data_IF_957482113043
#
_entry.id   IF_957482113043
#
_cell.length_a   1.000
_cell.length_b   1.000
_cell.length_c   1.000
_cell.angle_alpha   90.00
_cell.angle_beta   90.00
_cell.angle_gamma   90.00
#
_symmetry.space_group_name_H-M   'P 1'
#
loop_
_entity.id
_entity.type
_entity.pdbx_description
1 polymer ?
#
# COMPACT_ATOMS: atom_id res chain seq x y z
N UNK A 1 -19.25 -22.91 -32.54
CA UNK A 1 -18.59 -23.81 -31.34
C UNK A 1 -17.83 -23.04 -30.26
N UNK A 2 -19.19 -22.96 -29.43
CA UNK A 2 -18.93 -22.86 -28.08
C UNK A 2 -18.70 -23.61 -26.58
N UNK A 3 -17.40 -24.08 -26.22
CA UNK A 3 -17.20 -25.21 -25.23
C UNK A 3 -17.74 -24.41 -24.34
N UNK A 4 -18.75 -24.91 -23.42
CA UNK A 4 -19.13 -24.41 -22.30
C UNK A 4 -17.97 -25.91 -21.03
N UNK A 5 -17.06 -24.88 -20.55
CA UNK A 5 -16.60 -25.71 -19.39
C UNK A 5 -17.77 -25.94 -18.17
N UNK A 6 -17.73 -27.67 -18.04
CA UNK A 6 -18.71 -27.77 -16.93
C UNK A 6 -17.60 -27.50 -15.92
N UNK A 7 -18.11 -26.92 -14.43
CA UNK A 7 -17.75 -26.87 -13.62
C UNK A 7 -17.62 -28.34 -12.81
N UNK A 8 -16.43 -28.98 -12.15
CA UNK A 8 -16.32 -30.25 -11.60
C UNK A 8 -17.19 -30.37 -10.45
N UNK A 9 -17.81 -31.58 -10.04
CA UNK A 9 -18.45 -31.40 -8.87
C UNK A 9 -17.75 -31.31 -7.40
N UNK A 10 -16.44 -31.28 -7.51
CA UNK A 10 -15.67 -30.97 -6.58
C UNK A 10 -14.92 -29.17 -6.56
N UNK A 11 -15.09 -28.23 -7.63
CA UNK A 11 -15.35 -27.16 -7.40
C UNK A 11 -16.89 -26.52 -6.83
N UNK A 12 -17.77 -26.92 -7.21
CA UNK A 12 -19.00 -26.70 -6.65
C UNK A 12 -19.01 -27.20 -4.88
N UNK A 13 -18.37 -27.91 -5.09
CA UNK A 13 -18.57 -28.28 -3.08
C UNK A 13 -17.62 -27.68 -2.93
N UNK A 14 -16.37 -27.31 -3.03
CA UNK A 14 -15.49 -26.46 -2.53
C UNK A 14 -15.67 -24.98 -2.32
N UNK A 15 -16.66 -24.08 -3.36
CA UNK A 15 -17.25 -23.37 -3.49
C UNK A 15 -18.82 -23.09 -2.62
N UNK A 16 -19.23 -24.29 -2.40
CA UNK A 16 -20.29 -24.40 -1.67
C UNK A 16 -20.02 -23.91 -0.02
N UNK A 17 -18.85 -24.87 0.41
CA UNK A 17 -18.11 -24.93 1.68
C UNK A 17 -17.34 -23.60 2.00
N UNK A 18 -17.12 -23.02 0.90
CA UNK A 18 -16.62 -21.54 1.39
C UNK A 18 -17.67 -20.65 2.00
N UNK A 19 -19.13 -20.95 1.00
CA UNK A 19 -20.61 -20.07 1.08
C UNK A 19 -21.19 -20.52 2.54
N UNK A 20 -20.95 -21.84 2.82
CA UNK A 20 -21.70 -22.25 4.48
C UNK A 20 -20.25 -21.87 5.30
N UNK A 21 -18.80 -21.68 5.05
CA UNK A 21 -18.26 -21.43 6.38
C UNK A 21 -18.52 -19.70 6.31
N UNK A 22 -18.78 -18.83 5.16
CA UNK A 22 -19.21 -17.13 5.65
C UNK A 22 -20.67 -17.05 6.02
N UNK A 23 -21.97 -18.26 5.64
CA UNK A 23 -23.18 -17.83 5.85
C UNK A 23 -23.13 -18.55 7.58
N UNK A 24 -22.54 -19.52 7.78
CA UNK A 24 -22.03 -19.65 9.49
C UNK A 24 -21.52 -18.68 10.08
N UNK A 25 -20.64 -17.99 9.92
CA UNK A 25 -19.78 -16.70 10.40
C UNK A 25 -20.85 -15.63 10.65
N UNK A 26 -21.68 -15.58 9.37
CA UNK A 26 -22.55 -14.10 8.89
C UNK A 26 -23.85 -14.60 10.53
N UNK A 27 -24.32 -16.06 10.09
CA UNK A 27 -24.98 -16.62 11.34
C UNK A 27 -24.60 -16.76 12.40
N UNK A 28 -23.60 -17.03 12.45
CA UNK A 28 -22.67 -16.79 13.96
C UNK A 28 -22.44 -15.48 14.78
N UNK A 29 -22.32 -14.62 13.97
CA UNK A 29 -22.26 -13.14 13.94
C UNK A 29 -23.72 -12.39 14.41
N UNK A 30 -24.89 -13.07 13.36
CA UNK A 30 -26.08 -12.76 13.41
C UNK A 30 -26.43 -12.82 14.70
N UNK A 31 -26.71 -14.37 15.41
CA UNK A 31 -26.94 -15.05 16.54
C UNK A 31 -26.34 -14.75 17.41
N UNK A 32 -24.69 -14.07 17.58
CA UNK A 32 -23.78 -13.22 18.47
C UNK A 32 -24.81 -11.75 18.71
N UNK A 33 -25.23 -10.91 17.87
CA UNK A 33 -25.94 -9.85 17.64
C UNK A 33 -27.50 -10.13 18.15
N UNK A 34 -28.17 -11.18 17.93
CA UNK A 34 -29.39 -11.19 18.26
C UNK A 34 -29.17 -12.04 19.68
N UNK A 35 -28.35 -11.85 20.46
CA UNK A 35 -27.91 -12.66 22.16
C UNK A 35 -27.12 -11.82 22.53
N UNK A 36 -27.16 -10.12 22.45
CA UNK A 36 -26.54 -9.72 23.35
C UNK A 36 -27.37 -9.92 24.47
N UNK A 37 -26.54 -10.61 25.55
CA UNK A 37 -26.70 -9.65 27.14
C UNK A 37 -26.28 -9.13 27.07
N UNK A 38 -26.33 -8.25 28.23
CA UNK A 38 -25.84 -6.41 28.94
C UNK A 38 -24.51 -6.57 29.00
N UNK A 39 -23.58 -7.78 29.28
CA UNK A 39 -22.12 -8.09 29.10
C UNK A 39 -21.41 -7.97 27.94
N UNK A 40 -21.93 -7.90 26.78
CA UNK A 40 -21.46 -8.15 25.41
C UNK A 40 -21.32 -6.76 24.88
N UNK A 41 -22.35 -5.93 25.74
CA UNK A 41 -23.16 -4.43 25.07
C UNK A 41 -22.08 -3.76 25.93
N UNK A 42 -21.88 -3.85 26.91
CA UNK A 42 -20.66 -3.12 27.75
C UNK A 42 -19.70 -3.17 27.04
N UNK A 43 -19.02 -4.46 26.98
CA UNK A 43 -17.99 -4.81 25.50
C UNK A 43 -17.82 -4.12 24.88
N UNK A 44 -18.64 -3.89 24.29
CA UNK A 44 -18.86 -3.17 22.87
C UNK A 44 -18.90 -1.45 23.17
N UNK A 45 -19.36 -1.06 23.57
CA UNK A 45 -19.38 0.15 24.42
C UNK A 45 -17.96 0.16 24.98
N UNK A 46 -17.20 -0.40 25.39
CA UNK A 46 -15.74 -0.28 25.87
C UNK A 46 -14.88 -0.32 24.98
N UNK A 47 -15.16 -1.09 23.91
CA UNK A 47 -14.43 -0.82 22.74
C UNK A 47 -14.67 0.27 21.79
N UNK A 48 -16.00 0.55 21.27
CA UNK A 48 -17.10 1.91 20.93
C UNK A 48 -16.37 3.66 21.68
N UNK A 49 -15.95 3.41 22.77
CA UNK A 49 -15.38 4.87 23.37
C UNK A 49 -14.08 5.11 23.47
N UNK A 50 -13.40 3.87 22.61
CA UNK A 50 -12.09 4.00 22.13
C UNK A 50 -11.56 4.73 20.70
N UNK A 51 -12.43 5.62 20.38
CA UNK A 51 -12.71 6.56 19.25
C UNK A 51 -11.21 7.62 20.69
N UNK A 52 -10.54 8.08 19.30
CA UNK A 52 -9.45 9.11 19.81
C UNK A 52 -10.12 10.63 19.77
N UNK A 53 -10.58 10.85 21.11
CA UNK A 53 -11.32 11.82 21.55
C UNK A 53 -10.40 13.32 21.75
N UNK A 54 -9.48 13.46 20.72
CA UNK A 54 -8.64 14.70 20.20
C UNK A 54 -8.67 15.04 19.18
N UNK A 55 -10.19 15.25 19.17
CA UNK A 55 -10.74 15.83 17.81
C UNK A 55 -10.94 17.35 18.17
N UNK A 56 -10.07 18.33 17.60
CA UNK A 56 -10.10 19.62 18.50
C UNK A 56 -11.48 20.90 18.19
N UNK A 57 -11.43 21.27 19.16
CA UNK A 57 -12.79 22.68 19.67
C UNK A 57 -13.61 23.10 18.68
N UNK A 58 -12.01 23.41 17.34
CA UNK A 58 -12.16 24.20 16.15
C UNK A 58 -12.65 23.46 15.17
N UNK A 59 -12.32 21.79 14.90
CA UNK A 59 -12.57 20.80 13.73
C UNK A 59 -13.73 20.45 13.97
N UNK A 60 -14.33 20.23 15.38
CA UNK A 60 -15.81 20.05 15.74
C UNK A 60 -16.67 21.11 15.28
N UNK A 61 -16.30 22.44 15.37
CA UNK A 61 -17.36 23.81 14.98
C UNK A 61 -17.01 23.76 13.40
N UNK A 62 -16.65 23.58 12.71
CA UNK A 62 -16.61 23.38 10.90
C UNK A 62 -16.96 22.05 11.22
N UNK A 63 -17.31 21.27 10.86
CA UNK A 63 -17.99 20.02 10.77
C UNK A 63 -19.40 20.00 10.51
N UNK A 64 -19.80 21.12 10.97
CA UNK A 64 -21.56 21.06 11.53
C UNK A 64 -21.63 20.13 11.87
N UNK A 65 -21.22 19.30 12.46
CA UNK A 65 -21.70 17.70 12.96
C UNK A 65 -22.32 18.46 14.78
N UNK A 66 -23.80 18.63 14.26
CA UNK A 66 -24.80 19.20 15.63
C UNK A 66 -23.78 18.78 17.13
N UNK A 67 -23.34 19.89 17.58
CA UNK A 67 -22.81 20.12 19.04
C UNK A 67 -23.63 18.74 20.14
N UNK A 68 -24.54 18.16 19.56
CA UNK A 68 -25.75 16.76 20.87
C UNK A 68 -25.45 15.68 20.07
N UNK A 69 -24.36 15.32 18.70
CA UNK A 69 -23.62 13.97 18.72
C UNK A 69 -22.55 13.91 19.12
N UNK A 70 -22.64 14.55 20.35
CA UNK A 70 -21.00 14.44 21.28
C UNK A 70 -20.99 13.26 22.41
N UNK A 71 -21.84 12.03 21.92
CA UNK A 71 -21.67 11.11 22.52
C UNK A 71 -21.44 9.71 21.79
N UNK A 72 -20.27 9.30 21.60
CA UNK A 72 -20.05 8.10 20.68
C UNK A 72 -21.78 7.45 20.46
N UNK A 73 -22.09 6.83 21.51
CA UNK A 73 -22.84 5.92 22.30
C UNK A 73 -24.49 6.80 21.11
N UNK A 74 -24.77 8.13 21.25
CA UNK A 74 -26.24 8.71 20.55
C UNK A 74 -25.67 8.61 18.71
N UNK A 75 -24.61 8.99 18.19
CA UNK A 75 -24.01 8.59 17.08
C UNK A 75 -24.08 7.21 16.67
N UNK A 76 -23.27 6.50 17.41
CA UNK A 76 -23.45 5.02 16.58
C UNK A 76 -25.25 4.58 16.86
N UNK A 77 -26.10 4.78 17.69
CA UNK A 77 -27.50 4.71 18.07
C UNK A 77 -28.02 5.32 16.73
N UNK A 78 -27.90 6.95 16.07
CA UNK A 78 -28.27 7.47 15.14
C UNK A 78 -27.82 6.66 13.79
N UNK A 79 -26.82 5.75 13.62
CA UNK A 79 -26.14 5.04 12.16
C UNK A 79 -27.15 3.63 12.42
N UNK A 80 -27.09 3.39 13.77
CA UNK A 80 -27.71 2.03 13.48
C UNK A 80 -29.36 2.28 13.26
N UNK A 81 -29.91 3.55 14.01
CA UNK A 81 -31.38 3.63 13.88
C UNK A 81 -31.33 4.21 11.73
N UNK A 82 -30.63 4.59 11.65
CA UNK A 82 -30.36 4.71 9.84
C UNK A 82 -30.51 3.58 9.66
N UNK A 83 -29.65 2.66 9.87
CA UNK A 83 -30.01 1.20 9.19
C UNK A 83 -30.85 0.08 9.26
N UNK A 84 -32.00 0.45 10.15
CA UNK A 84 -32.56 -0.24 10.66
C UNK A 84 -34.33 0.57 9.70
N UNK A 85 -33.95 2.11 9.84
CA UNK A 85 -34.72 2.69 9.19
C UNK A 85 -35.29 2.91 7.46
N UNK A 86 -36.17 3.05 6.79
CA UNK A 86 -36.18 3.07 5.83
C UNK A 86 -36.68 4.21 5.31
N UNK A 87 -35.71 5.49 5.73
CA UNK A 87 -35.68 6.77 5.41
C UNK A 87 -36.04 7.18 3.76
N UNK A 88 -36.45 8.10 3.35
CA UNK A 88 -36.40 8.85 2.28
C UNK A 88 -34.71 9.20 1.87
N UNK A 89 -34.76 9.11 0.89
CA UNK A 89 -32.55 9.84 0.58
C UNK A 89 -32.89 11.13 0.54
N UNK A 90 -31.96 12.18 1.55
CA UNK A 90 -31.93 13.05 1.11
C UNK A 90 -30.94 13.60 0.95
N UNK A 91 -30.16 14.96 0.75
CA UNK A 91 -28.84 15.69 0.47
C UNK A 91 -28.43 15.59 2.18
N UNK A 92 -28.91 15.57 3.02
CA UNK A 92 -28.04 15.63 4.39
C UNK A 92 -27.78 14.72 4.73
N UNK A 93 -28.67 12.98 4.58
CA UNK A 93 -28.30 11.80 4.87
C UNK A 93 -27.18 11.42 3.99
N UNK A 94 -26.97 11.81 2.65
CA UNK A 94 -26.02 11.51 1.43
C UNK A 94 -24.79 12.12 2.45
N UNK A 95 -24.75 13.93 2.82
CA UNK A 95 -23.37 14.50 3.67
C UNK A 95 -23.07 13.62 4.50
N UNK A 96 -23.86 13.34 5.23
CA UNK A 96 -23.32 12.50 6.78
C UNK A 96 -23.07 11.15 6.33
N UNK A 97 -23.84 10.45 5.47
CA UNK A 97 -22.87 8.98 5.05
C UNK A 97 -21.57 9.38 4.23
N UNK A 98 -21.57 10.44 3.50
CA UNK A 98 -20.05 10.87 3.22
C UNK A 98 -18.96 10.67 4.20
N UNK A 99 -19.06 12.13 5.20
CA UNK A 99 -17.85 12.07 6.28
C UNK A 99 -17.60 11.03 7.13
N UNK A 100 -18.26 9.76 6.87
CA UNK A 100 -17.77 8.22 8.02
C UNK A 100 -17.63 7.26 6.85
N UNK A 101 -17.99 7.76 6.00
CA UNK A 101 -17.38 6.55 4.82
C UNK A 101 -15.78 5.79 4.56
N UNK A 102 -14.78 6.98 4.89
CA UNK A 102 -13.88 6.62 5.00
C UNK A 102 -13.27 6.49 6.39
N UNK A 103 -12.25 5.86 6.36
CA UNK A 103 -11.70 4.92 8.02
C UNK A 103 -10.87 5.59 8.27
N UNK A 104 -9.92 6.36 7.43
CA UNK A 104 -8.15 7.14 7.66
C UNK A 104 -8.75 8.67 8.45
N UNK A 105 -9.83 9.27 8.56
CA UNK A 105 -9.94 10.57 8.46
C UNK A 105 -10.00 10.39 10.63
N UNK A 106 -9.69 11.54 10.84
CA UNK A 106 -9.74 11.58 12.46
C UNK A 106 -10.82 11.77 12.98
N UNK A 107 -12.02 11.88 12.53
CA UNK A 107 -13.41 11.39 13.17
C UNK A 107 -14.04 9.78 12.96
N UNK A 108 -13.20 8.91 12.21
CA UNK A 108 -13.76 7.89 11.82
C UNK A 108 -12.60 6.69 12.11
N UNK A 109 -13.55 5.33 12.04
CA UNK A 109 -12.71 4.08 12.03
C UNK A 109 -13.20 2.96 11.14
N UNK A 110 -12.68 1.74 11.11
CA UNK A 110 -13.33 1.20 10.44
C UNK A 110 -14.37 0.34 10.23
N UNK A 111 -14.94 0.38 11.49
CA UNK A 111 -16.57 -0.03 12.15
C UNK A 111 -16.98 1.03 11.47
N UNK A 112 -17.00 2.06 11.71
CA UNK A 112 -17.81 2.94 11.14
C UNK A 112 -18.20 2.85 9.77
N UNK A 113 -16.88 3.03 9.27
CA UNK A 113 -16.78 2.95 7.55
C UNK A 113 -17.90 1.28 7.30
N UNK A 114 -17.54 0.41 7.56
CA UNK A 114 -17.98 -0.70 7.18
C UNK A 114 -19.44 -0.79 7.92
N UNK A 115 -19.93 0.20 8.68
CA UNK A 115 -21.65 0.09 8.68
C UNK A 115 -21.92 1.16 7.74
N UNK A 116 -21.36 2.55 7.36
CA UNK A 116 -22.02 3.44 6.60
C UNK A 116 -21.61 2.48 4.68
N UNK A 117 -20.80 1.47 4.34
CA UNK A 117 -20.43 0.79 3.42
C UNK A 117 -21.91 -0.18 3.74
N UNK A 118 -22.66 -0.71 4.20
CA UNK A 118 -23.24 -1.62 4.59
C UNK A 118 -25.06 -0.91 4.20
N UNK A 119 -25.10 0.00 4.36
CA UNK A 119 -26.29 1.33 4.58
C UNK A 119 -26.01 1.84 2.77
N UNK A 120 -25.04 2.56 2.49
CA UNK A 120 -24.83 2.54 0.84
C UNK A 120 -24.86 1.47 -0.10
N UNK A 121 -24.67 -0.16 0.49
CA UNK A 121 -25.23 -1.09 -0.61
C UNK A 121 -26.91 -1.35 -0.31
N UNK A 122 -27.67 -1.03 0.45
CA UNK A 122 -29.02 -1.28 0.75
C UNK A 122 -30.01 -0.35 0.25
N UNK A 123 -29.42 0.82 0.49
CA UNK A 123 -30.38 2.28 0.09
C UNK A 123 -29.99 2.34 -1.40
N UNK A 124 -31.04 2.53 -1.54
CA UNK A 124 -31.66 3.33 -3.18
C UNK A 124 -31.44 4.85 -3.32
N UNK A 125 -30.10 5.11 -3.41
CA UNK A 125 -29.64 6.61 -3.92
C UNK A 125 -30.33 7.18 -5.12
N UNK A 126 -31.62 8.30 -5.10
CA UNK A 126 -31.65 8.53 -6.43
C UNK A 126 -30.57 9.58 -7.40
N UNK A 127 -30.53 9.48 -8.47
CA UNK A 127 -29.27 9.81 -9.14
C UNK A 127 -29.31 11.35 -8.92
N UNK A 128 -30.59 12.39 -8.87
CA UNK A 128 -30.75 13.56 -8.72
C UNK A 128 -30.19 14.50 -7.41
N UNK A 129 -29.89 13.68 -6.40
CA UNK A 129 -29.25 13.94 -5.09
C UNK A 129 -28.41 13.51 -4.96
N UNK A 130 -27.43 12.73 -5.89
CA UNK A 130 -25.94 12.05 -5.92
C UNK A 130 -25.24 13.66 -6.86
N UNK A 131 -26.39 14.23 -8.14
CA UNK A 131 -25.45 14.88 -8.89
C UNK A 131 -25.17 16.37 -8.14
N UNK A 132 -26.48 16.72 -7.39
CA UNK A 132 -26.49 18.03 -6.52
C UNK A 132 -25.76 17.72 -5.64
N UNK A 133 -25.40 16.78 -5.27
CA UNK A 133 -24.06 16.67 -4.05
C UNK A 133 -22.64 16.37 -4.70
N UNK A 134 -22.65 16.15 -5.72
CA UNK A 134 -21.21 16.31 -6.59
C UNK A 134 -21.34 17.67 -7.11
N UNK A 135 -21.89 18.56 -7.78
CA UNK A 135 -21.76 19.34 -8.10
C UNK A 135 -21.72 20.72 -7.14
N UNK A 136 -22.74 20.82 -5.73
CA UNK A 136 -22.55 21.47 -4.99
C UNK A 136 -22.37 21.18 -3.28
N UNK A 137 -21.35 20.10 -3.32
CA UNK A 137 -21.09 19.88 -2.46
C UNK A 137 -19.17 19.25 -2.38
N UNK A 138 -19.18 18.24 -3.23
CA UNK A 138 -17.97 17.97 -3.44
C UNK A 138 -16.84 19.00 -3.99
N UNK A 139 -17.27 19.10 -5.55
CA UNK A 139 -16.80 20.15 -6.21
C UNK A 139 -16.61 21.48 -5.66
N UNK A 140 -17.20 21.87 -4.73
CA UNK A 140 -17.26 22.92 -4.09
C UNK A 140 -15.36 22.86 -3.31
N UNK A 141 -15.86 21.93 -2.52
CA UNK A 141 -15.12 21.39 -1.36
C UNK A 141 -13.37 21.03 -1.85
N UNK A 142 -13.39 19.84 -2.96
CA UNK A 142 -11.87 19.53 -3.30
C UNK A 142 -11.27 21.47 -4.34
N UNK A 143 -12.15 22.07 -4.18
CA UNK A 143 -12.03 23.66 -5.08
C UNK A 143 -11.42 24.23 -3.70
N UNK A 144 -11.47 24.23 -3.18
CA UNK A 144 -10.86 24.62 -1.29
C UNK A 144 -9.57 24.48 -1.31
N UNK A 145 -9.09 22.66 -1.86
CA UNK A 145 -7.68 22.41 -1.93
C UNK A 145 -7.31 22.62 -2.94
N UNK A 146 -6.81 23.64 -3.26
CA UNK A 146 -6.11 23.90 -4.57
C UNK A 146 -4.43 24.07 -4.33
N UNK A 147 -3.66 23.37 -5.10
CA UNK A 147 -2.49 22.98 -4.58
C UNK A 147 -1.65 24.45 -5.06
N UNK A 148 -0.11 25.02 -5.01
CA UNK A 148 0.06 26.01 -5.49
C UNK A 148 0.63 26.45 -6.46
N UNK A 149 0.67 25.49 -7.54
CA UNK A 149 0.52 25.47 -8.96
C UNK A 149 -0.42 26.27 -9.67
N UNK A 150 -1.33 26.91 -9.09
CA UNK A 150 -2.35 27.38 -9.83
C UNK A 150 -2.11 28.93 -9.93
N UNK A 151 -0.71 29.24 -10.23
CA UNK A 151 -0.33 30.31 -10.33
C UNK A 151 0.91 29.97 -11.56
N UNK A 152 0.96 29.76 -12.50
CA UNK A 152 1.91 29.55 -13.53
C UNK A 152 0.91 29.30 -14.95
N UNK A 153 0.39 30.04 -16.00
CA UNK A 153 0.84 30.08 -16.84
C UNK A 153 2.69 30.01 -17.71
N UNK A 154 2.78 28.73 -18.38
CA UNK A 154 4.29 29.38 -18.89
C UNK A 154 4.87 30.12 -18.55
N UNK A 155 5.99 29.48 -17.95
CA UNK A 155 7.53 30.19 -17.78
C UNK A 155 7.92 29.43 -16.71
N UNK A 156 9.81 28.76 -16.81
CA UNK A 156 9.96 28.61 -15.54
C UNK A 156 10.65 29.80 -14.70
N UNK A 157 11.55 30.05 -13.82
CA UNK A 157 11.92 31.13 -12.80
C UNK A 157 13.42 30.23 -12.58
N UNK A 158 14.22 30.54 -13.36
CA UNK A 158 15.72 30.29 -12.67
C UNK A 158 15.92 31.37 -11.82
N UNK A 159 16.50 31.23 -10.67
CA UNK A 159 16.66 31.86 -9.25
C UNK A 159 16.19 32.06 -8.38
N UNK A 160 17.43 31.34 -7.45
CA UNK A 160 17.33 31.71 -6.01
C UNK A 160 16.81 32.87 -5.35
N UNK A 161 15.82 32.44 -5.03
CA UNK A 161 15.13 33.68 -3.96
C UNK A 161 14.39 33.04 -2.58
N UNK A 162 15.62 32.74 -2.10
CA UNK A 162 15.28 32.81 -0.19
C UNK A 162 14.09 33.91 0.52
N UNK A 163 13.81 34.25 1.54
CA UNK A 163 12.70 35.16 1.24
C UNK A 163 11.47 35.50 0.58
N UNK A 164 10.56 34.16 0.71
CA UNK A 164 9.19 34.11 0.42
C UNK A 164 8.63 33.25 1.69
N UNK A 165 9.24 33.27 3.11
CA UNK A 165 8.65 32.54 4.08
C UNK A 165 7.05 33.56 4.32
N UNK A 166 6.34 33.47 4.74
CA UNK A 166 5.21 33.89 5.66
C UNK A 166 4.01 33.99 3.69
N UNK A 167 3.22 33.21 3.46
CA UNK A 167 2.18 33.18 2.98
C UNK A 167 1.59 32.48 4.12
N UNK A 168 1.37 33.04 4.64
CA UNK A 168 0.63 32.84 7.09
C UNK A 168 -0.13 31.45 7.07
N UNK A 169 0.85 30.91 7.71
CA UNK A 169 0.38 29.47 8.48
C UNK A 169 -1.58 29.73 8.41
N UNK A 170 -2.10 30.50 8.38
CA UNK A 170 -3.63 30.53 8.28
C UNK A 170 -4.28 29.82 7.37
N UNK A 171 -3.50 30.56 5.99
CA UNK A 171 -4.24 29.79 4.75
C UNK A 171 -4.00 28.49 4.64
N UNK A 172 -2.65 28.24 5.26
CA UNK A 172 -2.11 26.17 4.90
C UNK A 172 -3.46 25.79 6.11
N UNK A 173 -3.94 26.16 7.12
CA UNK A 173 -4.12 25.94 8.06
C UNK A 173 -6.16 25.75 7.51
N UNK A 174 -6.56 26.44 6.67
CA UNK A 174 -7.58 26.57 6.30
C UNK A 174 -7.88 25.72 4.94
N UNK A 175 -6.82 25.69 4.25
CA UNK A 175 -6.86 24.66 3.38
C UNK A 175 -6.79 23.25 3.71
N UNK A 176 -5.74 22.99 4.39
CA UNK A 176 -5.69 21.52 5.34
C UNK A 176 -6.25 21.10 6.03
N UNK A 177 -7.73 22.23 6.96
CA UNK A 177 -9.32 22.03 7.44
C UNK A 177 -10.70 21.87 6.53
N UNK A 178 -9.97 21.61 5.22
CA UNK A 178 -11.20 21.27 4.11
C UNK A 178 -10.96 19.92 3.57
N UNK A 179 -9.56 19.40 4.01
CA UNK A 179 -8.90 18.24 3.06
C UNK A 179 -9.38 17.17 3.70
N UNK A 180 -9.81 16.71 5.31
CA UNK A 180 -10.47 15.33 5.82
C UNK A 180 -11.51 15.71 5.19
N UNK A 181 -12.57 16.42 4.75
CA UNK A 181 -14.14 15.89 4.46
C UNK A 181 -14.10 15.87 3.22
N UNK A 182 -12.92 16.51 2.50
CA UNK A 182 -12.94 16.17 1.05
C UNK A 182 -12.85 14.55 0.86
N UNK A 183 -11.41 14.38 1.15
CA UNK A 183 -11.48 13.06 1.35
C UNK A 183 -12.39 11.83 1.57
N UNK A 184 -13.41 12.14 2.64
CA UNK A 184 -14.20 11.39 2.94
C UNK A 184 -15.37 11.03 1.93
N UNK A 185 -15.47 12.53 1.59
CA UNK A 185 -16.59 12.60 0.09
C UNK A 185 -16.21 12.06 -1.23
N UNK A 186 -14.64 11.91 -1.20
CA UNK A 186 -14.12 11.16 -2.38
C UNK A 186 -14.29 9.77 -2.00
N UNK A 187 -13.84 8.82 -0.85
CA UNK A 187 -13.67 7.74 -0.49
C UNK A 187 -15.73 7.71 -0.27
N UNK A 188 -16.19 8.03 -0.44
CA UNK A 188 -17.79 7.64 -0.37
C UNK A 188 -18.52 7.58 -1.87
N UNK A 189 -17.79 8.47 -2.77
CA UNK A 189 -18.37 8.67 -4.28
C UNK A 189 -17.73 7.60 -4.94
N UNK A 190 -16.36 7.01 -4.20
CA UNK A 190 -15.62 5.84 -4.68
C UNK A 190 -16.55 4.84 -5.17
N UNK A 191 -17.27 4.51 -3.53
CA UNK A 191 -18.00 3.12 -3.18
C UNK A 191 -19.62 3.26 -3.62
N UNK A 192 -20.17 4.70 -3.73
CA UNK A 192 -21.10 4.32 -4.83
C UNK A 192 -21.10 4.43 -5.87
N UNK A 193 -20.01 4.76 -6.90
CA UNK A 193 -19.50 4.29 -8.02
C UNK A 193 -19.26 3.31 -8.82
N UNK A 194 -18.90 2.15 -8.13
CA UNK A 194 -18.80 0.71 -8.18
C UNK A 194 -20.11 0.52 -9.03
N UNK A 195 -21.34 0.54 -8.45
CA UNK A 195 -22.34 -0.33 -9.08
C UNK A 195 -23.17 0.50 -10.15
N UNK A 196 -22.89 1.69 -10.47
CA UNK A 196 -23.74 2.54 -10.84
C UNK A 196 -22.78 3.40 -11.97
N UNK A 197 -23.06 3.10 -13.23
CA UNK A 197 -21.95 3.40 -14.42
C UNK A 197 -22.56 4.95 -14.80
N UNK A 198 -23.34 5.32 -13.94
CA UNK A 198 -23.54 7.14 -14.65
C UNK A 198 -22.12 8.10 -14.38
N UNK A 199 -22.04 8.13 -12.80
CA UNK A 199 -21.14 8.83 -12.32
C UNK A 199 -19.47 8.56 -12.17
N UNK A 200 -19.43 7.18 -12.50
CA UNK A 200 -18.03 6.98 -12.43
C UNK A 200 -16.87 7.73 -13.49
N UNK A 201 -16.71 8.08 -14.37
CA UNK A 201 -16.11 8.81 -15.29
C UNK A 201 -15.71 10.51 -14.27
N UNK A 202 -17.28 10.66 -13.56
CA UNK A 202 -17.03 11.96 -13.55
C UNK A 202 -16.31 12.12 -12.21
N UNK A 203 -16.70 10.84 -11.16
CA UNK A 203 -16.32 10.81 -9.87
C UNK A 203 -14.71 10.49 -9.90
N UNK A 204 -14.18 9.74 -11.16
CA UNK A 204 -13.23 9.20 -11.32
C UNK A 204 -11.87 11.05 -11.42
N UNK A 205 -12.41 11.28 -12.54
CA UNK A 205 -11.55 12.64 -13.07
C UNK A 205 -11.73 13.36 -12.04
N UNK A 206 -12.43 13.46 -10.81
CA UNK A 206 -12.26 14.52 -10.05
C UNK A 206 -11.33 14.21 -8.91
N UNK A 207 -11.64 12.67 -8.12
CA UNK A 207 -10.86 12.01 -7.40
C UNK A 207 -9.50 12.39 -8.17
N UNK A 208 -9.43 11.32 -8.72
CA UNK A 208 -7.79 11.85 -9.33
C UNK A 208 -7.32 12.85 -9.48
N UNK A 209 -7.24 14.09 -9.91
CA UNK A 209 -7.04 15.75 -9.91
C UNK A 209 -6.94 15.84 -8.44
N UNK A 210 -7.92 15.80 -7.73
CA UNK A 210 -7.52 15.94 -6.07
C UNK A 210 -6.42 14.99 -5.77
N UNK A 211 -6.58 14.13 -5.86
CA UNK A 211 -5.00 13.38 -5.91
C UNK A 211 -4.09 13.23 -6.09
N UNK A 212 -3.51 14.23 -7.01
CA UNK A 212 -2.81 14.91 -7.84
C UNK A 212 -2.51 16.15 -6.81
N UNK A 213 -3.58 17.26 -6.28
CA UNK A 213 -2.98 18.16 -5.93
C UNK A 213 -3.04 17.77 -4.30
N UNK A 214 -3.10 16.81 -3.82
CA UNK A 214 -2.78 16.53 -2.10
C UNK A 214 -1.54 15.82 -2.41
N UNK A 215 -0.63 15.38 -3.65
CA UNK A 215 0.18 14.46 -3.84
C UNK A 215 1.55 15.94 -4.34
N UNK A 216 0.96 16.70 -4.23
CA UNK A 216 1.82 17.58 -4.33
C UNK A 216 1.83 18.55 -3.39
N UNK A 217 1.07 18.80 -2.45
CA UNK A 217 1.93 19.37 -1.37
C UNK A 217 3.17 19.30 -0.65
N UNK A 218 3.44 19.67 0.40
CA UNK A 218 4.53 19.19 1.15
C UNK A 218 4.63 18.17 2.23
N UNK A 219 3.31 18.39 2.50
CA UNK A 219 3.12 17.07 4.20
C UNK A 219 3.23 16.57 3.49
N UNK A 220 3.77 15.05 4.43
CA UNK A 220 4.14 13.44 4.41
C UNK A 220 2.86 13.37 4.78
N UNK A 221 1.70 13.45 5.77
CA UNK A 221 0.83 12.50 5.96
C UNK A 221 -0.36 13.15 5.00
N UNK A 222 -0.56 14.23 4.24
CA UNK A 222 -1.38 14.25 3.28
C UNK A 222 -1.48 12.95 2.41
N UNK A 223 0.19 13.16 1.63
CA UNK A 223 0.31 12.23 0.87
C UNK A 223 0.23 10.67 1.02
N UNK A 224 0.51 10.34 2.45
CA UNK A 224 0.10 8.79 2.30
C UNK A 224 -1.38 8.67 2.52
N UNK A 225 -2.23 9.98 2.81
CA UNK A 225 -3.92 9.47 3.13
C UNK A 225 -4.19 9.86 1.44
N UNK A 226 -3.38 10.34 1.04
CA UNK A 226 -4.01 10.63 -0.77
C UNK A 226 -3.15 9.53 -1.64
N UNK A 227 -2.28 8.80 -1.09
CA UNK A 227 -1.62 7.18 -1.52
C UNK A 227 -2.91 6.25 -1.26
N UNK A 228 -3.42 6.24 0.07
CA UNK A 228 -4.82 5.20 0.41
C UNK A 228 -5.78 5.29 -0.30
N UNK A 229 -6.24 7.00 -0.52
CA UNK A 229 -7.40 7.17 -1.41
C UNK A 229 -7.25 6.54 -2.77
N UNK A 230 -5.61 6.42 -3.40
CA UNK A 230 -5.59 6.13 -4.30
C UNK A 230 -5.23 4.57 -4.70
N UNK A 231 -4.72 4.17 -3.95
CA UNK A 231 -5.06 2.56 -3.73
C UNK A 231 -6.60 1.96 -3.98
N UNK A 232 -7.59 2.82 -2.94
CA UNK A 232 -8.88 2.39 -2.71
C UNK A 232 -9.36 2.61 -4.07
N UNK A 233 -9.33 3.91 -4.79
CA UNK A 233 -9.88 4.09 -6.34
C UNK A 233 -9.24 3.03 -7.18
N UNK A 234 -7.68 2.35 -7.05
CA UNK A 234 -7.22 1.33 -7.82
C UNK A 234 -8.08 -0.27 -7.61
N UNK A 235 -8.23 -0.43 -6.13
CA UNK A 235 -9.14 -1.60 -5.84
C UNK A 235 -10.02 -1.77 -6.78
N UNK A 236 -11.24 -0.73 -6.83
CA UNK A 236 -12.32 -0.64 -7.59
C UNK A 236 -12.08 -0.15 -9.25
N UNK A 237 -10.60 -0.90 -9.46
CA UNK A 237 -10.68 -0.32 -11.21
C UNK A 237 -11.01 -1.06 -11.86
N UNK A 238 -11.68 -2.33 -12.44
CA UNK A 238 -12.42 -2.51 -13.04
C UNK A 238 -13.76 -2.13 -13.41
N UNK A 239 -14.00 -0.39 -12.80
CA UNK A 239 -15.11 0.03 -13.47
C UNK A 239 -14.81 1.67 -14.05
N UNK A 240 -13.42 1.83 -14.14
CA UNK A 240 -12.39 3.06 -13.89
C UNK A 240 -11.90 2.45 -15.06
N UNK A 241 -12.08 3.34 -16.57
CA UNK A 241 -11.03 3.41 -17.67
C UNK A 241 -10.21 4.63 -16.97
N UNK A 242 -8.79 4.44 -16.79
CA UNK A 242 -7.97 5.44 -16.63
C UNK A 242 -7.32 6.22 -17.96
N UNK A 243 -7.67 7.31 -17.96
CA UNK A 243 -6.80 8.24 -19.40
C UNK A 243 -5.05 7.74 -19.05
N UNK A 244 -4.52 7.63 -19.74
CA UNK A 244 -3.45 7.24 -19.89
C UNK A 244 -2.16 8.36 -19.46
N UNK A 245 -2.75 9.92 -19.86
CA UNK A 245 -2.37 11.12 -19.04
C UNK A 245 -1.93 11.12 -17.96
N UNK A 246 -3.07 10.76 -17.18
CA UNK A 246 -3.35 11.14 -16.03
C UNK A 246 -2.45 10.22 -15.05
N UNK A 247 -2.58 8.86 -15.63
CA UNK A 247 -1.47 7.60 -15.02
C UNK A 247 0.25 7.99 -15.12
N UNK A 248 0.50 8.86 -15.87
CA UNK A 248 1.91 9.51 -16.04
C UNK A 248 1.87 10.42 -14.89
N UNK A 249 1.14 11.30 -14.64
CA UNK A 249 1.44 12.39 -13.44
C UNK A 249 1.52 11.79 -12.57
N UNK A 250 0.58 10.66 -12.33
CA UNK A 250 0.25 10.14 -10.63
C UNK A 250 1.73 9.26 -10.61
N UNK A 251 1.90 8.57 -11.47
CA UNK A 251 3.25 8.06 -11.13
C UNK A 251 4.30 8.65 -10.99
N UNK A 252 4.41 9.55 -11.70
CA UNK A 252 5.47 10.74 -11.12
C UNK A 252 5.76 11.36 -10.17
N UNK A 253 4.24 11.61 -9.44
CA UNK A 253 4.02 12.37 -8.52
C UNK A 253 4.34 11.59 -7.07
N UNK A 254 4.36 9.92 -7.26
CA UNK A 254 4.10 8.82 -6.11
C UNK A 254 5.48 8.83 -6.55
N UNK A 255 6.35 8.77 -6.95
CA UNK A 255 7.96 8.34 -7.18
C UNK A 255 8.79 9.59 -6.39
N UNK A 256 7.92 10.75 -5.92
CA UNK A 256 8.57 11.51 -5.40
C UNK A 256 8.22 11.88 -4.03
N UNK A 257 7.09 10.68 -4.04
CA UNK A 257 6.91 10.38 -2.13
C UNK A 257 8.38 8.46 -2.00
N UNK A 258 9.12 8.22 -2.82
CA UNK A 258 10.63 7.78 -2.45
C UNK A 258 11.09 8.23 -1.95
N UNK A 259 11.48 9.27 -1.60
CA UNK A 259 12.68 10.10 -1.57
C UNK A 259 12.46 10.39 -0.14
N UNK A 260 11.60 9.85 0.81
CA UNK A 260 11.21 10.45 1.97
C UNK A 260 11.60 9.18 2.86
N UNK A 261 13.36 9.20 2.59
CA UNK A 261 13.92 8.01 3.45
C UNK A 261 15.02 8.53 4.62
N UNK A 262 15.04 7.76 5.45
CA UNK A 262 16.02 8.07 6.52
C UNK A 262 17.56 8.28 6.11
N UNK A 263 18.27 9.14 6.71
CA UNK A 263 18.25 9.89 8.03
C UNK A 263 17.16 11.61 7.65
N UNK A 264 17.00 11.72 6.53
CA UNK A 264 16.49 13.37 5.76
C UNK A 264 14.76 12.91 6.66
N UNK A 265 14.00 11.83 6.78
CA UNK A 265 12.96 11.34 7.53
C UNK A 265 12.88 10.54 8.31
N UNK A 266 12.54 11.16 9.87
CA UNK A 266 12.31 9.85 10.89
C UNK A 266 11.91 8.85 10.32
N UNK A 267 11.99 7.49 11.26
CA UNK A 267 11.17 6.36 10.34
C UNK A 267 9.81 6.44 10.87
N UNK A 268 9.46 6.76 11.66
CA UNK A 268 7.65 6.46 11.72
C UNK A 268 7.29 7.56 10.79
N UNK A 269 7.63 8.58 9.98
CA UNK A 269 6.89 9.39 9.15
C UNK A 269 7.56 8.47 7.69
N UNK A 270 8.77 8.14 7.00
CA UNK A 270 9.23 7.29 6.43
C UNK A 270 8.50 6.29 6.03
N UNK A 271 8.03 5.13 6.78
CA UNK A 271 7.39 3.91 6.87
C UNK A 271 5.88 3.93 6.33
N UNK A 272 5.36 5.17 6.77
CA UNK A 272 3.58 5.02 6.67
C UNK A 272 3.69 5.46 4.70
N UNK A 273 4.24 6.16 4.47
CA UNK A 273 4.21 6.89 3.05
C UNK A 273 5.23 5.99 1.97
N UNK A 274 5.76 5.54 2.69
CA UNK A 274 6.46 4.46 2.10
C UNK A 274 6.01 3.17 1.82
N UNK A 275 5.10 2.29 2.74
CA UNK A 275 3.91 1.39 2.37
C UNK A 275 3.20 1.38 1.84
N UNK A 276 2.74 2.83 1.46
CA UNK A 276 1.34 3.16 0.65
C UNK A 276 1.80 3.64 -0.61
N UNK A 277 3.09 4.30 -1.07
CA UNK A 277 3.89 4.78 -2.03
C UNK A 277 3.86 3.47 -3.08
N UNK A 278 4.77 2.62 -2.18
CA UNK A 278 5.34 0.98 -3.16
C UNK A 278 4.29 0.38 -3.75
N UNK A 279 3.17 0.27 -3.02
CA UNK A 279 2.34 -0.95 -3.26
C UNK A 279 1.47 0.07 -4.47
N UNK A 280 1.05 1.09 -4.14
CA UNK A 280 0.64 1.63 -5.14
C UNK A 280 0.87 2.00 -6.88
N UNK A 281 2.34 2.02 -6.43
CA UNK A 281 3.00 2.69 -7.85
C UNK A 281 2.96 1.07 -8.39
N UNK A 282 3.70 -0.20 -7.91
CA UNK A 282 3.62 -1.19 -8.70
C UNK A 282 2.29 -1.81 -9.14
N UNK A 283 1.02 -1.08 -8.37
CA UNK A 283 -0.14 -1.48 -8.84
C UNK A 283 -0.68 -0.66 -10.07
N UNK A 284 -0.32 0.65 -10.54
CA UNK A 284 -0.41 1.56 -11.40
C UNK A 284 0.41 0.88 -12.30
N UNK A 285 1.55 0.45 -12.36
CA UNK A 285 2.39 -0.23 -13.36
C UNK A 285 1.74 -1.95 -13.76
N UNK A 286 1.49 -2.90 -12.92
CA UNK A 286 0.52 -3.70 -13.51
C UNK A 286 -0.35 -3.77 -14.44
N UNK A 287 -1.60 -2.28 -14.41
CA UNK A 287 -2.18 -2.09 -15.41
C UNK A 287 -2.13 -1.04 -16.27
N UNK A 288 -0.88 -0.32 -16.35
CA UNK A 288 -0.26 0.75 -17.22
C UNK A 288 0.92 0.88 -17.33
N UNK A 289 1.76 0.57 -16.80
CA UNK A 289 3.44 0.24 -16.69
C UNK A 289 4.26 -0.96 -17.83
N UNK A 290 5.37 -0.21 -18.25
CA UNK A 290 6.41 -1.23 -19.09
C UNK A 290 6.97 -1.77 -18.02
N UNK A 291 8.18 -2.70 -18.13
CA UNK A 291 8.61 -3.63 -18.00
C UNK A 291 10.37 -2.50 -17.26
N UNK A 292 10.21 -1.73 -18.25
CA UNK A 292 11.46 -0.60 -17.70
C UNK A 292 10.99 0.47 -16.27
N UNK A 293 9.66 0.75 -16.30
CA UNK A 293 9.42 1.48 -15.39
C UNK A 293 9.63 0.30 -14.01
N UNK A 294 8.74 -1.07 -14.07
CA UNK A 294 9.77 -1.79 -12.90
C UNK A 294 10.98 -1.56 -12.60
N UNK A 295 12.14 -1.65 -13.79
CA UNK A 295 13.44 -1.68 -13.44
C UNK A 295 14.24 -0.36 -13.37
N UNK A 296 13.60 0.67 -13.69
CA UNK A 296 13.66 2.07 -13.31
C UNK A 296 13.06 1.83 -11.15
N UNK A 297 12.29 1.44 -10.93
CA UNK A 297 11.76 1.44 -9.18
C UNK A 297 12.42 0.56 -9.03
N UNK A 298 12.62 -0.76 -9.18
CA UNK A 298 14.17 -1.15 -8.52
C UNK A 298 15.30 -0.62 -8.61
N UNK A 299 15.64 0.21 -9.51
CA UNK A 299 16.73 0.99 -9.33
C UNK A 299 16.76 1.90 -7.91
N UNK A 300 15.68 2.75 -8.05
CA UNK A 300 15.33 3.27 -6.84
C UNK A 300 15.68 2.23 -5.54
N UNK A 301 14.78 1.52 -5.77
CA UNK A 301 14.84 0.85 -4.68
C UNK A 301 16.37 0.55 -3.97
N UNK A 302 17.53 0.26 -5.04
CA UNK A 302 18.65 -0.40 -4.90
C UNK A 302 19.43 0.85 -3.92
N UNK A 303 19.53 2.32 -4.94
CA UNK A 303 19.99 3.23 -4.39
C UNK A 303 19.31 3.67 -3.34
N UNK A 304 17.82 3.60 -2.47
CA UNK A 304 17.45 3.96 -1.09
C UNK A 304 18.54 2.55 0.01
N UNK A 305 18.47 1.42 -0.79
CA UNK A 305 19.01 0.08 0.39
C UNK A 305 20.83 0.59 0.39
N UNK A 306 21.45 1.14 -0.92
CA UNK A 306 22.72 1.53 -0.63
C UNK A 306 23.29 2.67 0.76
N UNK A 307 21.99 4.11 0.54
CA UNK A 307 22.04 5.14 1.21
C UNK A 307 21.39 4.43 2.36
N UNK A 308 21.36 3.74 2.84
CA UNK A 308 20.97 3.42 4.53
C UNK A 308 21.80 2.22 4.68
N UNK A 309 22.86 1.54 3.94
CA UNK A 309 23.68 0.75 4.15
C UNK A 309 24.80 1.49 4.55
N UNK A 310 24.98 3.12 3.85
CA UNK A 310 26.18 3.60 4.03
C UNK A 310 25.75 5.19 5.25
N UNK A 311 24.59 5.03 5.39
CA UNK A 311 24.44 5.56 6.52
C UNK A 311 24.95 5.40 7.84
N UNK A 312 25.86 6.14 8.42
CA UNK A 312 26.46 6.34 9.69
C UNK A 312 24.81 6.41 10.91
N UNK A 313 23.97 7.14 10.56
CA UNK A 313 22.89 6.90 11.51
C UNK A 313 22.26 5.22 11.75
N UNK A 314 21.97 5.95 12.99
CA UNK A 314 21.66 4.59 13.71
C UNK A 314 20.35 3.28 12.31
N UNK A 315 20.81 1.95 12.30
CA UNK A 315 19.88 0.99 11.00
C UNK A 315 18.61 1.32 11.07
N UNK A 316 18.02 1.47 9.89
CA UNK A 316 16.84 1.84 10.05
C UNK A 316 15.87 0.41 9.32
N UNK A 317 15.73 -0.92 10.08
CA UNK A 317 15.83 -1.95 10.42
C UNK A 317 14.02 -1.71 9.44
N UNK A 318 12.88 -1.38 10.17
CA UNK A 318 11.65 -1.04 9.06
C UNK A 318 11.64 -0.74 8.01
N UNK A 319 12.75 0.17 7.70
CA UNK A 319 12.66 0.92 6.14
C UNK A 319 13.40 -0.32 5.30
N UNK A 320 14.39 -0.62 5.60
CA UNK A 320 15.44 -1.57 5.05
C UNK A 320 14.28 -3.47 4.89
N UNK A 321 13.40 -3.69 5.36
CA UNK A 321 12.82 -5.16 5.37
C UNK A 321 11.60 -4.56 4.07
N UNK A 322 10.84 -3.41 4.97
CA UNK A 322 9.99 -2.74 3.56
C UNK A 322 10.57 -2.75 1.92
N UNK A 323 11.83 -2.37 2.27
CA UNK A 323 12.27 -1.88 0.44
C UNK A 323 12.59 -3.61 -0.02
N UNK A 324 13.34 -4.19 0.82
CA UNK A 324 13.23 -5.84 0.09
C UNK A 324 12.37 -6.38 -0.09
N UNK A 325 10.95 -6.01 0.28
CA UNK A 325 9.81 -6.90 0.51
C UNK A 325 9.55 -6.24 -0.88
N UNK A 326 9.84 -5.05 -1.10
CA UNK A 326 9.17 -4.40 -2.33
C UNK A 326 9.87 -5.26 -3.45
N UNK A 327 11.47 -5.34 -3.59
CA UNK A 327 12.11 -5.97 -4.36
C UNK A 327 11.69 -7.59 -4.62
N UNK A 328 11.30 -8.06 -3.83
CA UNK A 328 10.63 -9.52 -3.79
C UNK A 328 8.98 -8.89 -4.66
N UNK A 329 8.65 -8.54 -4.74
CA UNK A 329 7.37 -8.23 -5.32
C UNK A 329 7.24 -7.88 -7.28
N UNK A 330 8.36 -7.18 -7.07
CA UNK A 330 8.96 -6.57 -8.37
C UNK A 330 9.53 -7.81 -9.01
N UNK A 331 10.27 -8.63 -8.33
CA UNK A 331 11.01 -9.74 -9.13
C UNK A 331 9.85 -10.93 -9.64
N UNK A 332 8.91 -10.85 -8.86
CA UNK A 332 8.10 -12.06 -9.48
C UNK A 332 7.28 -11.29 -10.81
N UNK A 333 7.14 -9.75 -10.94
CA UNK A 333 5.99 -9.46 -12.00
C UNK A 333 7.30 -9.15 -13.41
N UNK A 334 8.78 -8.66 -13.13
CA UNK A 334 9.55 -8.69 -13.95
C UNK A 334 10.34 -10.06 -14.99
N UNK A 335 10.00 -11.14 -13.62
CA UNK A 335 10.06 -12.49 -14.54
C UNK A 335 11.40 -12.28 -14.98
N UNK A 336 11.52 -13.03 -16.01
CA UNK A 336 13.44 -12.95 -16.67
C UNK A 336 13.64 -11.38 -16.82
N UNK A 337 13.25 -10.37 -17.14
CA UNK A 337 13.34 -9.02 -17.36
C UNK A 337 13.72 -8.35 -16.51
N UNK A 338 14.16 -9.27 -15.57
CA UNK A 338 15.08 -9.08 -14.61
C UNK A 338 16.68 -9.14 -14.44
N UNK A 339 16.95 -9.90 -15.71
CA UNK A 339 18.18 -9.82 -16.28
C UNK A 339 18.74 -8.72 -16.54
N UNK A 340 18.13 -7.26 -16.74
CA UNK A 340 18.62 -6.11 -17.06
C UNK A 340 19.21 -5.46 -15.86
N UNK A 341 18.40 -5.95 -14.47
CA UNK A 341 19.02 -5.36 -13.35
C UNK A 341 19.39 -6.19 -12.42
N UNK A 342 20.15 -7.56 -12.99
CA UNK A 342 20.08 -8.60 -12.19
C UNK A 342 22.09 -8.41 -11.45
N UNK A 343 22.90 -7.83 -12.11
CA UNK A 343 24.20 -7.48 -11.20
C UNK A 343 23.76 -6.89 -10.35
N UNK A 344 23.14 -5.19 -10.40
CA UNK A 344 23.07 -4.44 -9.60
C UNK A 344 22.20 -4.93 -8.21
N UNK A 345 21.34 -5.75 -8.41
CA UNK A 345 20.66 -6.02 -7.67
C UNK A 345 21.33 -7.21 -6.54
N UNK A 346 21.85 -8.40 -7.39
CA UNK A 346 22.97 -9.39 -6.88
C UNK A 346 23.97 -8.77 -5.78
N UNK A 347 24.63 -7.59 -6.52
CA UNK A 347 25.78 -6.46 -5.85
C UNK A 347 25.17 -6.61 -4.59
N UNK A 348 24.01 -5.82 -4.60
CA UNK A 348 23.53 -5.08 -3.81
C UNK A 348 22.99 -6.23 -2.34
N UNK A 349 22.18 -7.16 -2.54
CA UNK A 349 21.80 -8.23 -1.74
C UNK A 349 22.93 -8.56 -1.25
N UNK A 350 24.06 -8.90 -1.70
CA UNK A 350 25.43 -9.74 -1.34
C UNK A 350 25.84 -8.28 -0.35
N UNK A 351 26.01 -7.14 -0.53
CA UNK A 351 26.59 -5.71 0.53
C UNK A 351 25.64 -6.06 1.35
N UNK A 352 23.98 -6.17 1.65
CA UNK A 352 23.10 -6.82 2.84
C UNK A 352 23.86 -7.66 3.96
N UNK A 353 23.71 -8.58 3.23
CA UNK A 353 24.02 -10.49 3.29
C UNK A 353 25.69 -9.86 4.22
N UNK A 354 26.79 -9.36 3.55
CA UNK A 354 27.94 -9.30 3.99
C UNK A 354 28.01 -8.08 5.45
N UNK A 355 27.19 -7.36 5.76
CA UNK A 355 27.51 -6.07 5.91
C UNK A 355 27.30 -6.65 7.42
N UNK A 356 28.42 -6.03 8.55
CA UNK A 356 28.84 -6.58 9.85
C UNK A 356 27.26 -6.01 10.82
N UNK A 357 27.24 -4.89 10.53
CA UNK A 357 26.52 -3.51 11.38
C UNK A 357 25.17 -4.83 11.43
N UNK A 358 24.82 -5.09 10.18
CA UNK A 358 23.49 -5.69 9.94
C UNK A 358 23.02 -6.81 10.22
N UNK A 359 24.23 -7.88 10.56
CA UNK A 359 24.27 -9.39 10.98
C UNK A 359 24.32 -8.98 12.22
N UNK A 360 24.88 -7.93 13.06
CA UNK A 360 25.25 -8.33 14.36
C UNK A 360 23.69 -7.46 14.96
N UNK A 361 22.86 -6.46 14.52
CA UNK A 361 21.73 -5.64 15.28
C UNK A 361 20.23 -6.36 14.32
N UNK A 362 20.53 -6.22 13.13
CA UNK A 362 18.88 -6.91 12.70
C UNK A 362 18.79 -7.90 11.54
N UNK A 363 19.28 -9.17 12.56
CA UNK A 363 19.36 -10.11 11.20
C UNK A 363 18.35 -10.93 10.13
N UNK A 364 16.74 -10.27 10.71
CA UNK A 364 15.81 -10.19 9.83
C UNK A 364 15.98 -9.64 8.53
N UNK A 365 16.88 -8.75 8.31
CA UNK A 365 17.17 -7.69 7.36
C UNK A 365 18.02 -8.74 6.39
N UNK A 366 18.99 -9.61 6.87
CA UNK A 366 19.89 -10.62 6.23
C UNK A 366 18.91 -11.58 5.79
N UNK A 367 18.23 -12.15 6.47
CA UNK A 367 17.28 -13.36 6.04
C UNK A 367 16.35 -13.01 5.05
N UNK A 368 15.83 -11.55 4.52
CA UNK A 368 14.65 -10.96 3.73
C UNK A 368 15.77 -11.01 2.41
N UNK A 369 17.13 -10.32 2.33
CA UNK A 369 17.70 -10.39 1.28
C UNK A 369 18.42 -12.01 1.37
N UNK A 370 18.20 -12.80 1.90
CA UNK A 370 18.36 -14.29 1.54
C UNK A 370 17.09 -14.71 0.27
N UNK A 371 15.96 -14.43 0.77
CA UNK A 371 14.74 -15.02 0.75
C UNK A 371 14.47 -14.03 -1.05
N UNK A 372 14.85 -12.77 -0.99
CA UNK A 372 15.17 -12.32 -2.27
C UNK A 372 16.12 -12.65 -3.05
N UNK A 373 16.99 -13.33 -2.88
CA UNK A 373 18.06 -14.27 -3.68
C UNK A 373 17.49 -15.39 -4.04
N UNK A 374 16.59 -16.25 -3.43
CA UNK A 374 15.92 -17.94 -3.31
C UNK A 374 14.97 -16.91 -4.45
N UNK A 375 14.67 -16.13 -4.29
CA UNK A 375 12.94 -15.74 -5.56
C UNK A 375 13.43 -15.78 -6.65
N UNK A 376 14.61 -14.80 -6.72
CA UNK A 376 15.35 -14.53 -8.04
C UNK A 376 15.73 -15.94 -8.40
N UNK A 377 16.25 -16.84 -7.70
CA UNK A 377 17.02 -18.15 -8.50
C UNK A 377 15.74 -19.22 -8.67
N UNK A 378 14.39 -19.05 -8.07
CA UNK A 378 13.34 -19.93 -8.78
C UNK A 378 12.95 -19.55 -10.01
N UNK A 379 12.82 -18.15 -10.46
CA UNK A 379 12.12 -17.79 -11.50
C UNK A 379 13.10 -18.11 -12.70
N UNK A 380 14.07 -18.22 -12.39
CA UNK A 380 15.42 -18.78 -13.30
C UNK A 380 15.35 -20.19 -13.26
N UNK A 381 15.37 -21.03 -12.65
CA UNK A 381 15.24 -22.58 -12.49
C UNK A 381 14.26 -22.88 -13.34
N UNK A 382 12.87 -22.14 -13.57
CA UNK A 382 11.67 -22.07 -14.63
C UNK A 382 11.74 -21.68 -15.94
N UNK A 383 13.13 -20.77 -16.21
CA UNK A 383 13.80 -20.27 -17.40
C UNK A 383 13.90 -21.14 -18.43
N UNK A 384 14.36 -20.44 -19.37
CA UNK A 384 15.48 -21.11 -20.71
C UNK A 384 16.94 -21.32 -20.19
N UNK A 385 18.02 -22.00 -20.70
CA UNK A 385 19.28 -22.50 -20.51
C UNK A 385 20.47 -21.34 -20.49
N UNK A 386 19.61 -20.31 -21.40
CA UNK A 386 20.48 -18.45 -21.35
C UNK A 386 20.05 -17.99 -20.18
N UNK A 387 19.13 -17.91 -20.13
CA UNK A 387 18.95 -17.24 -18.86
C UNK A 387 19.51 -17.82 -17.46
N UNK A 388 19.63 -19.28 -17.47
CA UNK A 388 20.21 -19.86 -16.33
C UNK A 388 21.61 -19.89 -16.20
N UNK A 389 22.27 -19.73 -17.76
CA UNK A 389 23.72 -19.16 -17.96
C UNK A 389 24.19 -18.00 -16.92
N UNK A 390 23.15 -16.56 -17.67
CA UNK A 390 23.44 -15.61 -16.99
C UNK A 390 23.37 -15.47 -15.47
N UNK A 391 22.72 -16.19 -15.13
CA UNK A 391 22.41 -15.99 -13.14
C UNK A 391 24.17 -17.13 -12.95
N UNK A 392 23.71 -17.71 -13.60
CA UNK A 392 25.13 -19.34 -13.28
C UNK A 392 26.43 -18.53 -12.92
N UNK A 393 26.54 -17.29 -14.00
CA UNK A 393 27.73 -15.92 -14.01
C UNK A 393 28.46 -15.72 -12.50
N UNK A 394 27.25 -15.00 -11.44
CA UNK A 394 27.27 -14.85 -10.70
C UNK A 394 27.80 -15.66 -9.07
N UNK A 395 27.66 -17.13 -9.61
CA UNK A 395 27.94 -18.03 -8.70
C UNK A 395 29.03 -17.69 -7.34
N UNK A 396 30.24 -17.20 -7.88
CA UNK A 396 31.65 -16.93 -7.06
C UNK A 396 31.19 -15.70 -6.12
N UNK A 397 30.18 -14.84 -6.50
CA UNK A 397 29.79 -13.61 -6.02
C UNK A 397 28.72 -14.18 -4.62
N UNK A 398 27.80 -14.64 -5.02
CA UNK A 398 26.79 -15.86 -4.18
C UNK A 398 27.79 -16.67 -2.92
N UNK A 399 28.59 -17.25 -3.55
CA UNK A 399 29.45 -18.14 -2.57
C UNK A 399 30.01 -17.51 -1.51
N UNK A 400 30.80 -16.27 -2.34
CA UNK A 400 31.73 -15.63 -1.78
C UNK A 400 30.72 -15.06 -0.28
N UNK A 401 29.43 -14.28 -0.70
CA UNK A 401 28.99 -13.87 0.46
C UNK A 401 28.26 -14.61 1.32
N UNK A 402 27.74 -15.95 0.70
CA UNK A 402 27.45 -17.09 1.89
C UNK A 402 28.65 -17.94 2.82
N UNK A 403 29.29 -17.71 2.11
CA UNK A 403 31.05 -17.84 3.00
C UNK A 403 31.30 -17.27 3.84
N UNK A 404 31.23 -15.64 3.88
CA UNK A 404 31.70 -14.66 4.78
C UNK A 404 30.25 -14.70 5.74
N UNK A 405 29.04 -15.07 5.56
CA UNK A 405 27.71 -15.10 6.53
C UNK A 405 27.69 -15.93 6.91
N UNK A 406 28.23 -17.66 6.87
CA UNK A 406 28.63 -18.52 7.52
C UNK A 406 29.65 -18.64 8.82
N UNK A 407 30.79 -17.76 8.77
CA UNK A 407 31.69 -17.57 9.19
C UNK A 407 31.02 -16.57 10.78
N UNK A 408 30.08 -16.35 10.02
CA UNK A 408 29.93 -14.86 11.12
C UNK A 408 28.67 -15.26 12.10
N UNK A 409 27.69 -16.30 11.33
CA UNK A 409 26.23 -16.32 12.18
C UNK A 409 26.60 -17.31 12.90
N UNK A 410 27.98 -17.91 12.90
CA UNK A 410 28.47 -18.70 14.56
C UNK A 410 28.50 -18.44 15.59
N UNK A 411 28.13 -17.55 15.95
CA UNK A 411 27.60 -16.26 17.39
C UNK A 411 26.20 -16.03 17.77
N UNK A 412 25.52 -15.92 16.87
CA UNK A 412 24.38 -15.20 16.88
C UNK A 412 22.88 -16.02 17.00
N UNK A 413 21.58 -15.71 17.85
CA UNK A 413 20.70 -16.53 18.19
C UNK A 413 20.00 -17.51 17.56
N UNK A 414 19.70 -16.18 16.27
CA UNK A 414 19.09 -16.62 14.58
C UNK A 414 19.83 -17.15 13.94
N UNK A 415 20.94 -18.32 14.07
CA UNK A 415 21.85 -18.77 13.80
C UNK A 415 21.18 -19.81 12.72
N UNK A 416 20.63 -20.91 13.30
CA UNK A 416 19.17 -21.92 12.73
C UNK A 416 18.75 -21.03 11.65
N UNK A 417 18.03 -20.14 11.79
CA UNK A 417 17.10 -19.67 10.65
C UNK A 417 18.12 -19.20 9.37
N UNK A 418 19.16 -18.17 9.79
CA UNK A 418 19.82 -18.18 8.26
C UNK A 418 20.65 -18.85 7.79
N UNK A 419 21.12 -19.97 8.62
CA UNK A 419 21.86 -21.24 7.54
C UNK A 419 20.58 -22.04 7.08
N UNK A 420 19.39 -22.07 7.50
CA UNK A 420 18.28 -22.69 6.74
C UNK A 420 18.09 -21.70 5.37
N UNK A 421 18.18 -20.84 5.68
CA UNK A 421 17.23 -19.61 4.65
C UNK A 421 18.91 -20.05 3.22
N UNK A 422 20.32 -19.76 3.95
CA UNK A 422 21.24 -20.10 2.71
C UNK A 422 21.25 -21.32 2.13
N UNK A 423 20.96 -22.43 3.33
CA UNK A 423 21.10 -23.64 2.89
C UNK A 423 20.34 -24.02 1.73
N UNK A 424 18.67 -23.52 1.72
CA UNK A 424 18.34 -23.22 0.95
C UNK A 424 18.51 -22.90 -0.54
N UNK A 425 19.03 -21.64 -0.56
CA UNK A 425 19.67 -20.77 -1.87
C UNK A 425 20.65 -21.77 -2.28
N UNK A 426 21.55 -22.06 -1.56
CA UNK A 426 22.26 -23.25 -1.90
C UNK A 426 21.97 -23.95 -2.64
N UNK A 427 21.01 -24.92 -2.14
CA UNK A 427 20.04 -26.26 -3.17
C UNK A 427 19.52 -25.89 -4.23
N UNK A 428 19.20 -24.20 -4.39
CA UNK A 428 18.30 -24.04 -5.50
C UNK A 428 18.96 -23.51 -6.40
N UNK A 429 20.33 -23.30 -6.07
CA UNK A 429 21.25 -22.80 -7.21
C UNK A 429 21.54 -24.25 -7.81
N UNK A 430 21.97 -25.10 -6.86
CA UNK A 430 22.61 -26.69 -7.02
C UNK A 430 21.73 -27.23 -8.03
N UNK A 431 20.08 -27.33 -8.21
CA UNK A 431 19.63 -27.70 -8.86
C UNK A 431 19.30 -27.08 -10.23
N UNK A 432 19.81 -25.65 -10.53
CA UNK A 432 19.83 -24.72 -11.58
C UNK A 432 21.32 -25.32 -12.29
N UNK A 433 21.91 -25.28 -11.50
CA UNK A 433 23.33 -25.80 -12.13
C UNK A 433 23.52 -27.74 -12.76
N UNK A 434 22.30 -28.23 -12.05
CA UNK A 434 22.04 -29.59 -13.05
C UNK A 434 21.86 -29.28 -14.26
N UNK A 435 21.16 -28.22 -14.40
CA UNK A 435 19.97 -28.33 -15.83
C UNK A 435 21.15 -27.43 -16.79
N UNK A 436 22.47 -27.20 -16.81
CA UNK A 436 23.09 -26.33 -17.24
C UNK A 436 24.57 -27.01 -17.28
N UNK A 437 24.49 -28.34 -16.45
CA UNK A 437 25.75 -29.21 -16.61
C UNK A 437 27.14 -29.15 -16.30
N UNK A 438 26.95 -28.22 -14.92
CA UNK A 438 27.86 -27.64 -14.48
C UNK A 438 27.72 -28.40 -12.87
N UNK A 439 26.73 -28.71 -12.61
CA UNK A 439 26.76 -29.42 -10.99
C UNK A 439 27.81 -30.16 -10.44
N UNK A 440 28.89 -30.34 -10.86
CA UNK A 440 29.91 -31.34 -10.42
C UNK A 440 30.86 -29.82 -9.54
N UNK A 441 31.29 -28.74 -10.70
CA UNK A 441 31.65 -27.57 -10.25
C UNK A 441 31.26 -27.31 -9.06
N UNK A 442 29.92 -26.77 -9.31
CA UNK A 442 28.85 -26.22 -8.03
C UNK A 442 29.28 -27.02 -7.04
N UNK A 443 29.49 -28.13 -6.68
CA UNK A 443 29.22 -28.96 -5.41
C UNK A 443 30.80 -29.03 -4.68
N UNK A 444 31.83 -29.00 -5.84
CA UNK A 444 33.45 -28.66 -5.14
C UNK A 444 33.49 -27.53 -4.46
N UNK A 445 32.84 -26.30 -5.14
CA UNK A 445 32.63 -24.85 -4.93
C UNK A 445 32.22 -24.83 -3.28
N UNK A 446 30.81 -24.91 -2.99
CA UNK A 446 30.29 -25.29 -1.94
C UNK A 446 31.01 -25.81 -0.62
N UNK A 447 31.43 -26.95 -1.22
CA UNK A 447 32.30 -27.58 -0.25
C UNK A 447 33.69 -26.67 -0.18
N UNK A 448 34.08 -26.09 -0.22
CA UNK A 448 35.16 -25.20 -0.18
C UNK A 448 34.55 -23.86 0.90
N UNK A 449 34.01 -23.37 1.04
CA UNK A 449 33.49 -22.41 1.43
C UNK A 449 32.13 -22.78 2.79
N UNK A 450 31.56 -23.58 2.54
CA UNK A 450 30.66 -23.75 3.73
C UNK A 450 31.01 -25.09 4.02
N UNK A 451 31.36 -25.74 5.24
CA UNK A 451 31.31 -27.39 6.01
C UNK A 451 29.92 -27.65 6.33
N UNK A 452 28.99 -27.81 5.08
CA UNK A 452 27.68 -28.31 5.40
C UNK A 452 27.97 -29.90 5.26
N UNK A 453 28.00 -30.62 6.51
CA UNK A 453 27.78 -31.77 7.18
C UNK A 453 27.09 -32.77 6.17
#
# INVERSE_FOLDING_TARGET
MATTSRLTSEQIETALAGVLDIKDAISSISTQLDVLTDESTLKLEALLTKCPTDISDELQRHLKVDKTYKRSEEYYHYLRLLRVSKYHTDLQLIYTLSLHSNPNVPWCNNINSQIVTSIITEINMPNEIIEDFIENEYKRNIQQVKSERSSSGLRPRLGFNSVASEISSSEQIEKLKAYPISLSQAWFLIEISTDKHRWCSQVFNLTISFILNLLDLSDIEIKTHACQLLQFLLSKSSHFKFNSGLIKEVSKSLSKCLVYIPPSVSVDRSLPILSQAYPCLIEVYSTYGTNLDYVELISTIISNVNHLLTSEVEITEPVLVLLLDQVLVMSEKLDTDITICLSKLLYTLNQVIVNINICERVPQVIAKALNCQSRIITIFQSSTSEFKQILYSYRFDLLGAYGILYKRIKHFKDEAQLIDCMTENITQFGELSQDIDTYTEWQDLTKLVIPIY
#
